data_IF_775488049020
#
_entry.id   IF_775488049020
#
_cell.length_a   1.000
_cell.length_b   1.000
_cell.length_c   1.000
_cell.angle_alpha   90.00
_cell.angle_beta   90.00
_cell.angle_gamma   90.00
#
_symmetry.space_group_name_H-M   'P 1'
#
loop_
_entity.id
_entity.type
_entity.pdbx_description
1 polymer ?
#
# COMPACT_ATOMS: atom_id res chain seq x y z
N UNK A 1 10.67 15.53 31.85
CA UNK A 1 9.91 14.76 31.44
C UNK A 1 8.63 14.56 30.49
N UNK A 2 8.15 16.08 30.06
CA UNK A 2 7.28 16.40 29.29
C UNK A 2 7.24 16.43 27.79
N UNK A 3 8.96 16.16 27.21
CA UNK A 3 9.05 16.15 25.84
C UNK A 3 9.10 14.94 25.45
N UNK A 4 8.99 13.97 26.10
CA UNK A 4 8.91 12.74 25.69
C UNK A 4 7.11 12.02 25.04
N UNK A 5 6.25 12.69 26.23
CA UNK A 5 4.38 12.86 26.20
C UNK A 5 3.99 13.56 24.79
N UNK A 6 4.88 14.93 24.91
CA UNK A 6 4.60 16.04 23.35
C UNK A 6 4.72 14.92 21.81
N UNK A 7 6.32 14.25 21.89
CA UNK A 7 6.62 13.85 20.91
C UNK A 7 5.69 12.49 20.76
N UNK A 8 5.08 11.93 21.29
CA UNK A 8 4.39 10.70 20.79
C UNK A 8 2.67 11.54 20.19
N UNK A 9 2.56 12.33 21.13
CA UNK A 9 0.97 12.81 20.82
C UNK A 9 1.41 13.40 19.01
N UNK A 10 2.34 13.87 19.45
CA UNK A 10 2.56 14.64 17.43
C UNK A 10 2.59 14.13 16.66
N UNK A 11 2.99 13.06 16.78
CA UNK A 11 3.25 11.77 16.51
C UNK A 11 1.75 10.74 15.56
N UNK A 12 1.35 10.59 17.06
CA UNK A 12 -0.55 10.22 16.09
C UNK A 12 -1.11 11.03 15.70
N UNK A 13 -0.93 12.54 15.80
CA UNK A 13 -1.53 13.79 15.13
C UNK A 13 -1.16 13.82 13.78
N UNK A 14 0.22 13.11 13.39
CA UNK A 14 0.72 13.48 12.28
C UNK A 14 0.19 11.85 11.60
N UNK A 15 0.14 10.78 12.06
CA UNK A 15 -0.60 9.28 11.74
C UNK A 15 -2.18 9.65 11.31
N UNK A 16 -3.04 10.48 12.14
CA UNK A 16 -4.12 10.81 11.69
C UNK A 16 -3.99 11.64 10.65
N UNK A 17 -3.90 12.75 10.45
CA UNK A 17 -3.91 13.37 9.38
C UNK A 17 -3.37 12.94 7.89
N UNK A 18 -2.36 11.73 8.00
CA UNK A 18 -2.06 11.02 6.96
C UNK A 18 -3.11 10.15 6.31
N UNK A 19 -3.76 9.60 7.36
CA UNK A 19 -5.34 9.01 7.22
C UNK A 19 -6.25 9.47 6.34
N UNK A 20 -6.24 10.87 7.15
CA UNK A 20 -7.43 11.48 6.73
C UNK A 20 -7.14 12.42 5.42
N UNK A 21 -6.18 12.82 4.44
CA UNK A 21 -5.56 12.95 3.54
C UNK A 21 -5.98 11.91 2.57
N UNK A 22 -5.16 10.88 3.02
CA UNK A 22 -5.62 9.35 2.31
C UNK A 22 -6.98 9.39 1.46
N UNK A 23 -8.28 9.32 2.33
CA UNK A 23 -9.47 9.74 2.37
C UNK A 23 -10.35 10.58 1.42
N UNK A 24 -9.73 11.56 1.62
CA UNK A 24 -9.75 12.59 1.19
C UNK A 24 -9.27 12.73 -0.82
N UNK A 25 -8.50 12.12 -0.68
CA UNK A 25 -7.78 12.25 -2.05
C UNK A 25 -8.27 10.71 -2.89
N UNK A 26 -8.67 9.87 -2.10
CA UNK A 26 -9.10 8.64 -2.59
C UNK A 26 -10.82 9.11 -2.77
N UNK A 27 -11.87 9.64 -2.22
CA UNK A 27 -12.62 10.43 -2.53
C UNK A 27 -12.93 11.13 -3.90
N UNK A 28 -12.04 12.39 -3.29
CA UNK A 28 -11.66 13.42 -4.66
C UNK A 28 -11.75 13.07 -5.76
N UNK A 29 -10.80 11.87 -6.40
CA UNK A 29 -10.77 11.43 -7.65
C UNK A 29 -11.66 10.47 -7.97
N UNK A 30 -12.80 10.04 -7.60
CA UNK A 30 -13.94 8.95 -7.41
C UNK A 30 -12.90 8.01 -6.61
N UNK A 31 -13.08 6.79 -5.83
CA UNK A 31 -12.78 5.65 -5.59
C UNK A 31 -11.97 5.15 -5.97
N UNK A 32 -12.76 4.33 -7.57
CA UNK A 32 -11.59 3.71 -8.59
C UNK A 32 -10.84 4.02 -9.16
N UNK A 33 -10.67 6.22 -9.60
CA UNK A 33 -8.95 6.33 -10.24
C UNK A 33 -8.03 6.54 -9.58
N UNK A 34 -9.05 6.75 -8.17
CA UNK A 34 -7.66 7.03 -7.12
C UNK A 34 -7.20 6.18 -6.49
N UNK A 35 -7.07 5.25 -6.10
CA UNK A 35 -7.04 4.10 -5.51
C UNK A 35 -5.49 4.16 -5.34
N UNK A 36 -4.52 3.55 -6.77
CA UNK A 36 -3.24 3.72 -7.11
C UNK A 36 -2.88 4.79 -6.52
N UNK A 37 -2.81 6.30 -6.90
CA UNK A 37 -2.11 7.07 -6.72
C UNK A 37 -2.26 7.74 -4.95
N UNK A 38 -3.48 7.50 -4.45
CA UNK A 38 -3.83 8.10 -3.41
C UNK A 38 -2.68 7.03 -2.50
N UNK A 39 -2.23 5.66 -2.69
CA UNK A 39 -1.72 4.49 -2.17
C UNK A 39 -0.55 4.62 -1.86
N UNK A 40 0.62 5.49 -3.33
CA UNK A 40 1.51 5.81 -3.92
C UNK A 40 1.93 6.84 -2.80
N UNK A 41 0.72 7.88 -2.98
CA UNK A 41 1.00 9.28 -2.21
C UNK A 41 1.24 8.88 -0.64
N UNK A 42 0.40 7.80 -0.16
CA UNK A 42 0.29 7.44 1.24
C UNK A 42 1.57 6.97 1.65
N UNK A 43 2.24 6.08 0.70
CA UNK A 43 3.46 5.67 1.10
C UNK A 43 5.22 6.48 1.02
N UNK A 44 4.93 7.27 -0.14
CA UNK A 44 5.91 8.50 0.14
C UNK A 44 6.15 9.57 1.41
N UNK A 45 4.64 9.94 1.35
CA UNK A 45 4.47 10.85 2.52
C UNK A 45 4.77 10.47 3.84
N UNK A 46 4.33 8.62 4.40
CA UNK A 46 5.10 8.11 5.36
C UNK A 46 6.04 8.03 5.28
N UNK A 47 6.94 7.77 3.91
CA UNK A 47 8.94 7.86 3.99
C UNK A 47 8.98 9.09 4.58
N UNK A 48 8.71 9.96 4.02
CA UNK A 48 9.14 11.55 4.46
C UNK A 48 9.13 11.72 5.90
N UNK A 49 8.13 11.42 6.16
CA UNK A 49 7.61 11.68 7.99
C UNK A 49 8.43 11.15 8.57
N UNK A 50 8.90 9.43 8.33
CA UNK A 50 9.85 8.44 8.71
C UNK A 50 11.20 9.40 8.97
N UNK A 51 11.37 10.03 7.72
CA UNK A 51 13.09 10.59 7.42
C UNK A 51 13.07 11.76 8.02
N UNK A 52 12.04 12.28 8.97
CA UNK A 52 11.79 13.12 9.63
C UNK A 52 12.31 14.67 8.60
N UNK A 53 12.38 14.98 7.79
CA UNK A 53 12.46 16.19 7.04
C UNK A 53 11.12 16.96 7.27
N UNK A 54 11.05 17.85 7.54
CA UNK A 54 10.19 18.92 8.54
C UNK A 54 9.82 20.11 7.66
N UNK A 55 10.76 20.30 6.41
CA UNK A 55 10.70 21.41 5.87
C UNK A 55 9.20 21.96 4.82
N UNK A 56 8.18 20.77 4.63
CA UNK A 56 7.15 21.26 4.02
C UNK A 56 5.82 20.82 4.71
N UNK A 57 5.21 21.52 4.12
CA UNK A 57 3.13 21.61 4.62
C UNK A 57 3.33 20.24 4.38
N UNK A 58 2.46 19.10 4.99
CA UNK A 58 1.95 18.00 4.85
C UNK A 58 0.75 18.05 3.58
N UNK A 59 0.36 18.78 3.53
CA UNK A 59 -0.76 18.57 2.78
C UNK A 59 -0.06 19.50 0.90
N UNK A 60 0.53 19.88 0.93
CA UNK A 60 1.52 20.55 0.06
C UNK A 60 1.92 19.31 -1.13
N UNK A 61 2.99 18.36 -0.03
CA UNK A 61 3.78 17.44 -0.25
C UNK A 61 2.99 16.31 -0.38
N UNK A 62 1.72 15.68 0.12
CA UNK A 62 0.93 14.95 -0.41
C UNK A 62 0.34 15.15 -2.00
N UNK A 63 -0.31 16.51 -1.89
CA UNK A 63 -1.20 17.45 -3.13
C UNK A 63 0.00 17.32 -4.64
N UNK A 64 1.25 17.40 -4.21
CA UNK A 64 2.18 17.29 -5.18
C UNK A 64 2.70 15.86 -5.44
N UNK A 65 2.57 14.81 -4.71
CA UNK A 65 3.02 13.52 -4.85
C UNK A 65 1.76 12.69 -5.50
N UNK A 66 0.56 13.25 -4.89
CA UNK A 66 -0.54 12.49 -5.47
C UNK A 66 -1.04 12.94 -6.93
N UNK A 67 -0.43 14.06 -7.37
CA UNK A 67 -0.10 14.86 -8.88
C UNK A 67 0.68 14.05 -9.65
N UNK A 68 1.74 13.74 -8.94
CA UNK A 68 3.01 13.11 -9.72
C UNK A 68 2.09 11.67 -10.31
N UNK A 69 1.43 11.01 -9.54
CA UNK A 69 0.97 9.83 -9.90
C UNK A 69 -0.43 9.71 -10.31
N UNK A 70 -0.78 11.03 -10.72
CA UNK A 70 -1.93 11.07 -11.59
C UNK A 70 -2.10 9.72 -13.22
N UNK A 71 -0.86 9.56 -13.38
CA UNK A 71 -1.11 8.76 -14.84
C UNK A 71 -1.20 7.10 -14.30
N UNK A 72 -1.48 7.13 -13.28
CA UNK A 72 -1.97 5.71 -12.72
C UNK A 72 -3.38 5.25 -12.51
N UNK A 73 -4.13 6.44 -12.62
CA UNK A 73 -5.15 6.27 -13.12
C UNK A 73 -6.12 4.95 -13.48
N UNK A 74 -5.75 4.57 -15.06
CA UNK A 74 -6.31 3.93 -15.64
C UNK A 74 -5.82 2.46 -14.83
N UNK A 75 -4.53 2.12 -14.42
CA UNK A 75 -4.19 0.90 -13.19
C UNK A 75 -5.35 1.16 -12.11
N UNK A 76 -5.72 1.92 -11.33
CA UNK A 76 -6.64 1.86 -10.16
C UNK A 76 -7.75 1.53 -10.67
N UNK A 77 -8.14 1.88 -11.65
CA UNK A 77 -9.66 1.37 -12.09
C UNK A 77 -9.92 0.47 -12.39
N UNK A 78 -8.54 -0.57 -13.12
CA UNK A 78 -8.23 -2.16 -13.46
C UNK A 78 -8.20 -2.78 -12.21
N UNK A 79 -7.32 -2.08 -11.20
CA UNK A 79 -6.90 -2.76 -9.92
C UNK A 79 -8.43 -3.03 -8.81
N UNK A 80 -9.02 -1.96 -9.13
CA UNK A 80 -10.33 -2.05 -7.98
C UNK A 80 -11.40 -2.94 -9.29
N UNK A 81 -11.33 -2.82 -10.30
CA UNK A 81 -12.43 -3.42 -10.94
C UNK A 81 -12.48 -5.26 -10.78
N UNK A 82 -11.21 -5.62 -11.08
CA UNK A 82 -10.57 -7.03 -10.57
C UNK A 82 -10.75 -7.07 -9.26
N UNK A 83 -10.67 -6.43 -8.23
CA UNK A 83 -11.00 -6.84 -6.59
C UNK A 83 -13.02 -6.80 -6.21
N UNK A 84 -13.65 -6.10 -6.75
CA UNK A 84 -15.01 -5.83 -7.10
C UNK A 84 -15.28 -7.54 -7.41
N UNK A 85 -14.57 -7.97 -8.84
CA UNK A 85 -14.66 -8.86 -9.45
C UNK A 85 -14.99 -10.47 -8.45
N UNK A 86 -13.51 -9.91 -7.75
CA UNK A 86 -12.99 -11.25 -6.94
C UNK A 86 -14.39 -11.06 -5.42
N UNK A 87 -14.40 -10.06 -5.03
CA UNK A 87 -15.53 -9.62 -4.36
C UNK A 87 -16.66 -10.42 -4.35
N UNK A 88 -17.38 -10.42 -5.62
CA UNK A 88 -18.90 -10.72 -6.26
C UNK A 88 -18.63 -12.74 -6.02
N UNK A 89 -17.74 -12.57 -6.80
CA UNK A 89 -16.98 -14.47 -7.55
C UNK A 89 -17.29 -14.96 -5.87
N UNK A 90 -16.34 -14.77 -4.77
CA UNK A 90 -16.61 -15.24 -3.89
C UNK A 90 -18.01 -15.19 -2.74
N UNK A 91 -18.29 -13.77 -3.13
CA UNK A 91 -19.96 -14.27 -2.52
C UNK A 91 -21.09 -15.07 -2.78
N UNK A 92 -21.00 -15.28 -4.46
CA UNK A 92 -21.94 -16.26 -4.97
C UNK A 92 -21.05 -17.30 -4.08
N UNK A 93 -20.39 -17.72 -4.83
CA UNK A 93 -19.64 -19.08 -4.55
C UNK A 93 -19.95 -19.22 -2.87
N UNK A 94 -19.55 -18.70 -1.86
CA UNK A 94 -20.00 -19.35 -0.09
C UNK A 94 -21.71 -19.22 -0.28
N UNK A 95 -22.30 -18.90 -1.39
CA UNK A 95 -23.96 -18.55 -1.24
C UNK A 95 -24.36 -20.00 -1.21
N UNK A 96 -23.47 -21.06 -2.40
CA UNK A 96 -23.69 -22.16 -3.21
C UNK A 96 -23.54 -23.00 -2.25
N UNK A 97 -24.39 -23.85 -1.66
CA UNK A 97 -24.41 -24.92 -0.60
C UNK A 97 -23.87 -25.94 -1.71
N UNK A 98 -22.37 -26.30 -2.44
CA UNK A 98 -22.05 -27.63 -3.15
C UNK A 98 -20.50 -28.06 -2.71
N UNK A 99 -20.30 -28.92 -2.39
CA UNK A 99 -19.45 -29.93 -2.15
C UNK A 99 -18.59 -29.09 -2.63
N UNK A 100 -18.12 -28.85 -4.04
CA UNK A 100 -17.30 -27.53 -4.60
C UNK A 100 -16.88 -26.22 -4.41
N UNK A 101 -18.08 -25.63 -3.30
CA UNK A 101 -18.24 -24.01 -2.93
C UNK A 101 -16.78 -24.03 -1.99
N UNK A 102 -15.90 -25.08 -1.52
CA UNK A 102 -15.25 -24.87 0.13
C UNK A 102 -13.85 -24.36 -0.66
N UNK A 103 -14.07 -25.34 -2.12
CA UNK A 103 -12.49 -25.46 -2.73
C UNK A 103 -12.25 -24.09 -3.35
N UNK A 104 -13.33 -23.91 -4.14
CA UNK A 104 -13.27 -22.53 -4.79
C UNK A 104 -13.55 -20.99 -3.66
N UNK A 105 -13.78 -21.15 -2.67
CA UNK A 105 -13.43 -19.97 -1.68
C UNK A 105 -12.24 -19.96 -1.31
N UNK A 106 -11.35 -21.03 -0.95
CA UNK A 106 -10.07 -21.20 -0.64
C UNK A 106 -9.24 -20.73 -1.96
N UNK A 107 -9.56 -21.30 -3.30
CA UNK A 107 -9.05 -20.64 -4.73
C UNK A 107 -9.04 -19.13 -4.76
N UNK A 108 -10.41 -18.50 -4.72
CA UNK A 108 -10.87 -17.24 -5.10
C UNK A 108 -9.94 -16.56 -3.80
N UNK A 109 -9.67 -16.90 -2.54
CA UNK A 109 -9.11 -16.09 -1.55
C UNK A 109 -7.70 -16.25 -1.58
N UNK A 110 -6.90 -16.82 -2.09
CA UNK A 110 -5.86 -16.73 -2.55
C UNK A 110 -5.23 -15.99 -3.53
N UNK A 111 -6.64 -15.97 -4.48
CA UNK A 111 -6.00 -15.37 -6.00
C UNK A 111 -6.08 -13.80 -4.81
N UNK A 112 -7.12 -13.45 -4.01
CA UNK A 112 -6.97 -11.98 -3.55
C UNK A 112 -5.89 -11.75 -2.53
N UNK A 113 -5.62 -12.49 -1.99
CA UNK A 113 -4.44 -12.72 -1.15
C UNK A 113 -3.30 -12.01 -1.93
N UNK A 114 -3.00 -13.24 -3.22
CA UNK A 114 -1.67 -13.18 -4.06
C UNK A 114 -1.54 -11.85 -4.91
N UNK A 115 -3.26 -10.82 -5.21
CA UNK A 115 -3.71 -9.35 -5.68
C UNK A 115 -2.57 -8.49 -4.71
N UNK A 116 -3.16 -8.67 -3.43
CA UNK A 116 -2.54 -7.46 -2.52
C UNK A 116 -1.50 -7.36 -1.83
N UNK A 117 -0.54 -9.05 -2.37
CA UNK A 117 0.41 -9.10 -2.17
C UNK A 117 1.56 -8.24 -3.37
N UNK A 118 1.14 -8.74 -4.42
CA UNK A 118 1.77 -8.41 -5.58
C UNK A 118 1.53 -6.60 -6.12
N UNK A 119 -0.01 -6.25 -5.37
CA UNK A 119 0.18 -5.02 -5.59
C UNK A 119 0.49 -4.13 -4.58
N UNK A 120 1.05 -4.57 -3.36
CA UNK A 120 1.88 -3.81 -2.48
C UNK A 120 3.38 -3.66 -2.65
N UNK A 121 3.66 -5.02 -3.54
CA UNK A 121 5.32 -4.66 -4.36
C UNK A 121 5.35 -3.93 -5.52
N UNK A 122 4.35 -3.47 -6.33
CA UNK A 122 4.06 -2.82 -7.53
C UNK A 122 3.97 -1.30 -6.52
N UNK A 123 3.10 -0.68 -5.77
CA UNK A 123 3.57 0.37 -4.87
C UNK A 123 4.95 0.27 -4.53
N UNK A 124 5.71 -0.07 -4.08
CA UNK A 124 7.12 0.53 -3.53
C UNK A 124 8.37 0.35 -5.10
N UNK A 125 7.66 -0.58 -6.11
CA UNK A 125 8.71 0.05 -7.09
C UNK A 125 7.71 0.88 -7.85
N UNK A 126 7.03 1.19 -8.08
CA UNK A 126 6.12 2.62 -8.89
C UNK A 126 6.96 3.74 -8.37
N UNK A 127 7.04 3.58 -6.67
CA UNK A 127 7.58 4.76 -6.25
C UNK A 127 8.94 5.19 -6.49
N UNK A 128 10.05 3.99 -5.99
CA UNK A 128 11.08 3.99 -5.89
C UNK A 128 12.31 3.75 -7.23
N UNK A 129 11.62 2.80 -7.85
CA UNK A 129 12.55 2.12 -8.88
C UNK A 129 12.18 2.28 -10.41
N UNK A 130 10.81 2.58 -10.84
CA UNK A 130 10.45 2.09 -12.26
C UNK A 130 9.06 3.34 -12.99
N UNK A 131 9.23 3.62 -13.31
CA UNK A 131 8.18 4.74 -13.88
C UNK A 131 7.56 4.03 -15.11
N UNK A 132 7.98 2.77 -15.47
CA UNK A 132 6.83 1.72 -16.07
C UNK A 132 6.41 0.84 -15.82
N UNK A 133 4.76 0.87 -15.94
CA UNK A 133 3.62 -0.10 -15.32
C UNK A 133 4.14 -1.63 -15.34
N UNK A 134 4.09 -1.76 -16.82
CA UNK A 134 4.74 -3.44 -17.11
C UNK A 134 5.69 -3.61 -16.25
N UNK A 135 7.17 -3.20 -16.96
CA UNK A 135 8.05 -3.25 -15.93
C UNK A 135 8.06 -3.86 -14.22
N UNK A 136 7.35 -2.53 -13.80
CA UNK A 136 7.10 -2.64 -12.51
C UNK A 136 5.87 -4.07 -11.73
N UNK A 137 4.59 -4.31 -12.70
CA UNK A 137 4.18 -5.69 -12.47
C UNK A 137 5.02 -6.75 -12.84
N UNK A 138 5.83 -6.80 -13.66
CA UNK A 138 6.96 -8.18 -13.86
C UNK A 138 7.57 -8.25 -12.71
N UNK A 139 8.00 -7.20 -12.22
CA UNK A 139 9.22 -7.41 -11.47
C UNK A 139 8.65 -6.90 -9.68
N UNK A 140 7.33 -6.95 -9.19
CA UNK A 140 6.28 -7.33 -8.40
C UNK A 140 6.19 -9.09 -8.25
N UNK A 141 5.55 -9.29 -9.31
CA UNK A 141 5.35 -10.75 -9.43
C UNK A 141 6.77 -11.28 -9.04
N UNK A 142 7.55 -11.21 -9.85
CA UNK A 142 9.13 -12.28 -9.81
C UNK A 142 9.22 -11.70 -8.12
N UNK A 143 9.61 -10.64 -7.55
CA UNK A 143 9.80 -10.56 -6.08
C UNK A 143 8.67 -11.12 -5.55
N UNK A 144 7.57 -11.31 -5.06
CA UNK A 144 6.56 -11.91 -4.45
C UNK A 144 7.31 -13.53 -4.60
N UNK A 145 8.08 -13.96 -5.49
CA UNK A 145 8.09 -15.53 -5.71
C UNK A 145 10.00 -15.75 -5.13
N UNK A 146 10.33 -14.55 -5.16
CA UNK A 146 11.96 -14.45 -4.85
C UNK A 146 12.29 -14.45 -3.27
N UNK A 147 11.32 -13.62 -2.61
CA UNK A 147 11.14 -12.83 -1.07
C UNK A 147 10.04 -13.79 -0.66
N UNK A 148 10.34 -15.04 -0.08
CA UNK A 148 8.86 -15.33 0.94
C UNK A 148 9.18 -14.44 2.11
N UNK A 149 10.06 -14.47 2.87
CA UNK A 149 10.34 -14.10 4.11
C UNK A 149 9.37 -12.53 3.87
N UNK A 150 10.24 -11.63 3.31
CA UNK A 150 9.32 -10.63 3.13
C UNK A 150 7.76 -10.50 2.24
N UNK A 151 7.47 -11.34 1.73
CA UNK A 151 6.24 -11.58 1.34
C UNK A 151 5.49 -12.00 2.50
N UNK A 152 5.77 -12.73 3.73
CA UNK A 152 5.18 -13.16 4.61
C UNK A 152 5.15 -12.06 5.74
N UNK A 153 6.14 -10.84 5.35
CA UNK A 153 5.59 -9.79 6.41
C UNK A 153 4.56 -8.35 5.80
N UNK A 154 4.63 -8.67 4.38
CA UNK A 154 3.98 -7.92 3.80
C UNK A 154 2.30 -8.47 3.79
N UNK A 155 2.31 -9.97 4.00
CA UNK A 155 0.85 -10.63 4.58
C UNK A 155 0.61 -10.49 5.88
N UNK A 156 1.36 -10.46 6.64
CA UNK A 156 1.18 -10.21 8.38
C UNK A 156 0.53 -8.72 7.95
N UNK A 157 1.22 -7.72 7.39
CA UNK A 157 0.64 -6.23 7.77
C UNK A 157 -0.49 -6.24 7.10
N UNK A 158 -1.32 -6.98 6.19
CA UNK A 158 -2.66 -6.83 5.25
C UNK A 158 -3.32 -7.53 6.67
N UNK A 159 -3.40 -8.77 7.60
CA UNK A 159 -3.93 -9.06 8.39
C UNK A 159 -4.01 -8.20 9.40
N UNK A 160 -3.45 -7.97 9.36
CA UNK A 160 -3.18 -6.60 11.08
C UNK A 160 -3.96 -5.39 10.61
N UNK A 161 -3.99 -4.90 9.93
CA UNK A 161 -5.06 -4.36 8.85
C UNK A 161 -6.29 -4.78 9.05
N UNK A 162 -6.88 -5.96 8.70
CA UNK A 162 -7.75 -6.61 8.32
C UNK A 162 -8.39 -6.69 9.77
N UNK A 163 -7.75 -7.31 10.87
CA UNK A 163 -8.45 -7.42 12.02
C UNK A 163 -8.48 -6.11 12.98
N UNK A 164 -7.51 -4.84 12.19
CA UNK A 164 -8.18 -3.72 12.64
C UNK A 164 -9.70 -3.32 12.34
N UNK A 165 -9.75 -3.40 10.83
CA UNK A 165 -11.09 -3.26 10.51
C UNK A 165 -11.85 -4.07 10.58
N UNK A 166 -12.21 -5.30 11.46
CA UNK A 166 -12.80 -5.96 11.72
C UNK A 166 -13.41 -6.19 13.03
N UNK A 167 -12.40 -5.29 14.08
CA UNK A 167 -12.32 -4.87 15.49
C UNK A 167 -13.40 -3.55 15.63
N UNK A 168 -13.08 -2.35 14.84
CA UNK A 168 -13.65 -1.34 15.00
C UNK A 168 -13.24 -0.18 13.56
N UNK A 169 -14.01 -0.18 12.67
CA UNK A 169 -14.39 0.75 11.78
C UNK A 169 -13.96 1.95 11.91
N UNK A 170 -13.79 2.94 12.58
CA UNK A 170 -13.85 4.09 13.42
C UNK A 170 -11.83 4.31 13.01
N UNK A 171 -11.85 3.46 13.94
CA UNK A 171 -10.41 2.72 14.26
C UNK A 171 -9.52 2.74 13.09
N UNK A 172 -9.98 1.83 11.98
CA UNK A 172 -9.64 1.85 10.94
C UNK A 172 -9.40 2.82 9.73
N UNK A 173 -10.86 3.67 9.92
CA UNK A 173 -10.78 5.15 9.11
C UNK A 173 -9.54 5.71 9.41
N UNK A 174 -9.20 6.14 10.89
CA UNK A 174 -8.53 7.14 11.76
C UNK A 174 -6.47 6.22 11.13
N UNK A 175 -6.76 4.97 11.40
CA UNK A 175 -5.40 4.72 11.51
C UNK A 175 -5.14 3.57 10.46
N UNK A 176 -5.90 3.08 9.32
CA UNK A 176 -5.72 1.46 9.07
C UNK A 176 -4.61 1.81 7.84
N UNK A 177 -4.75 3.16 6.73
CA UNK A 177 -4.05 3.71 6.23
C UNK A 177 -3.00 4.15 6.20
N UNK A 178 -2.43 4.67 7.57
CA UNK A 178 -1.43 5.29 7.82
C UNK A 178 -0.41 4.07 8.72
N UNK A 179 -1.01 3.27 9.22
CA UNK A 179 -0.33 1.70 9.66
C UNK A 179 -0.34 0.85 8.50
N UNK A 180 -0.74 0.74 7.43
CA UNK A 180 -0.36 0.59 5.63
C UNK A 180 0.98 1.16 5.46
N UNK A 181 0.83 2.37 5.02
CA UNK A 181 1.47 3.21 4.59
C UNK A 181 3.40 2.93 5.39
N UNK A 182 3.39 3.24 6.60
CA UNK A 182 4.36 3.29 7.65
C UNK A 182 5.02 1.22 7.47
N UNK A 183 3.81 0.20 7.67
CA UNK A 183 4.59 -1.09 7.62
C UNK A 183 4.90 -1.30 6.45
N UNK A 184 4.71 -0.76 5.10
CA UNK A 184 5.47 -1.14 3.49
C UNK A 184 7.08 -0.03 4.01
N UNK A 185 7.26 0.94 4.43
CA UNK A 185 8.52 1.45 4.79
C UNK A 185 9.11 0.93 5.47
N UNK A 186 8.89 0.35 6.17
CA UNK A 186 9.79 -0.46 7.74
C UNK A 186 10.34 -1.60 6.62
N UNK A 187 9.46 -2.05 6.22
CA UNK A 187 9.47 -4.14 5.88
C UNK A 187 10.67 -3.57 4.32
N UNK A 188 9.68 -3.15 3.64
CA UNK A 188 11.46 -2.29 2.42
C UNK A 188 12.58 -2.35 2.87
N UNK A 189 12.60 -1.11 3.71
CA UNK A 189 14.16 -0.91 4.16
C UNK A 189 14.49 -1.47 5.00
N UNK A 190 13.99 -2.61 5.51
CA UNK A 190 14.81 -3.67 6.66
C UNK A 190 15.09 -4.79 5.35
N UNK A 191 14.36 -5.16 4.93
CA UNK A 191 14.69 -6.26 3.10
C UNK A 191 14.92 -5.44 2.43
N UNK A 192 15.97 -4.90 2.23
CA UNK A 192 16.53 -3.88 1.31
C UNK A 192 17.29 -5.20 0.20
N UNK A 193 16.04 -5.66 -0.76
CA UNK A 193 16.58 -6.55 -2.16
C UNK A 193 17.67 -6.02 -2.76
N UNK A 194 18.89 -6.92 -3.47
CA UNK A 194 19.61 -6.98 -3.88
C UNK A 194 19.95 -6.29 -5.45
N UNK A 195 19.41 -6.27 -5.89
CA UNK A 195 18.36 -5.71 -7.08
C UNK A 195 18.53 -3.86 -6.67
N UNK A 196 18.05 -3.46 -5.48
CA UNK A 196 18.12 -2.08 -5.25
C UNK A 196 19.64 -1.76 -4.72
N UNK A 197 19.88 -2.50 -4.21
CA UNK A 197 21.38 -1.98 -4.07
C UNK A 197 22.32 -2.20 -5.59
N UNK A 198 22.00 -2.78 -6.22
CA UNK A 198 22.52 -2.69 -7.87
C UNK A 198 22.27 -1.22 -8.45
N UNK A 199 20.97 -0.97 -8.37
CA UNK A 199 20.69 0.35 -9.26
C UNK A 199 21.10 1.98 -8.24
N UNK A 200 21.01 1.48 -6.89
CA UNK A 200 21.55 2.72 -5.72
C UNK A 200 22.89 2.96 -6.34
N UNK A 201 23.76 1.86 -6.50
CA UNK A 201 25.33 1.83 -6.49
C UNK A 201 25.33 2.56 -8.43
N UNK A 202 24.69 2.24 -8.89
CA UNK A 202 24.78 2.87 -10.56
C UNK A 202 24.18 4.25 -10.42
N UNK A 203 23.08 4.83 -9.78
CA UNK A 203 22.67 6.78 -9.50
C UNK A 203 23.87 6.86 -8.95
N UNK A 204 24.95 6.52 -7.71
CA UNK A 204 25.99 6.73 -7.29
C UNK A 204 27.42 6.62 -7.82
N UNK A 205 27.23 6.23 -8.92
CA UNK A 205 28.42 6.48 -9.98
C UNK A 205 28.54 6.97 -11.27
N UNK A 206 26.87 7.50 -11.30
CA UNK A 206 26.54 9.08 -11.98
C UNK A 206 26.63 10.36 -11.89
N UNK A 207 26.97 10.22 -10.42
CA UNK A 207 27.13 11.56 -10.33
C UNK A 207 28.24 12.11 -9.83
#
# INVERSE_FOLDING_TARGET
MGGSIYRVFLFIYTLIRISFYFWGYLLRGAVLYSFIPATLSLIEVSKHVLDKHEDKELNEYYSESYDSYKKYRMLSFIVVVIGIILYVLLFFVNRFESAYSVAMIIVLFYFGVLLAIILSYLFHYLIFYVEQIRSGVALAFVSTIKHPVQTFYILLSVIVIYLLFAWNLVAFIALGPCLYGFLMVIIFNRFKTPILLNKEKRKLTSE
#
